data_IF_129610399858
#
_entry.id   IF_129610399858
#
_cell.length_a   1.000
_cell.length_b   1.000
_cell.length_c   1.000
_cell.angle_alpha   90.00
_cell.angle_beta   90.00
_cell.angle_gamma   90.00
#
_symmetry.space_group_name_H-M   'P 1'
#
loop_
_entity.id
_entity.type
_entity.pdbx_description
1 polymer ?
#
# COMPACT_ATOMS: atom_id res chain seq x y z
N UNK A 1 12.07 -15.12 17.41
CA UNK A 1 11.28 -14.59 18.87
C UNK A 1 10.41 -13.61 18.64
N UNK A 2 9.06 -14.26 18.67
CA UNK A 2 7.47 -13.75 19.08
C UNK A 2 7.32 -13.53 20.49
N UNK A 3 6.27 -13.10 20.69
CA UNK A 3 5.78 -12.68 21.98
C UNK A 3 4.54 -13.17 21.83
N UNK A 4 3.90 -14.61 22.41
CA UNK A 4 2.49 -14.80 22.28
C UNK A 4 1.54 -14.76 23.57
N UNK A 5 0.45 -14.52 23.37
CA UNK A 5 -0.42 -13.54 24.44
C UNK A 5 -1.75 -15.16 24.54
N UNK A 6 -1.63 -15.67 25.71
CA UNK A 6 -2.56 -17.20 25.78
C UNK A 6 -4.32 -16.02 25.71
N UNK A 7 -4.80 -16.35 25.23
CA UNK A 7 -6.14 -15.62 25.37
C UNK A 7 -7.07 -16.20 26.91
N UNK A 8 -6.46 -17.14 26.99
CA UNK A 8 -7.45 -18.17 28.33
C UNK A 8 -6.77 -17.21 29.57
N UNK A 9 -5.19 -17.90 29.44
CA UNK A 9 -4.49 -17.44 31.19
C UNK A 9 -3.85 -16.01 30.80
N UNK A 10 -4.24 -15.07 29.85
CA UNK A 10 -3.69 -14.14 29.65
C UNK A 10 -1.79 -13.95 30.39
N UNK A 11 -1.61 -14.57 30.32
CA UNK A 11 0.08 -15.29 30.33
C UNK A 11 0.46 -14.52 29.02
N UNK A 12 1.76 -14.27 28.99
CA UNK A 12 2.40 -13.43 27.68
C UNK A 12 3.51 -14.63 27.44
N UNK A 13 3.73 -15.23 26.84
CA UNK A 13 5.81 -16.10 26.45
C UNK A 13 5.88 -15.60 25.51
N UNK A 14 7.49 -16.17 25.80
CA UNK A 14 8.25 -15.66 24.25
C UNK A 14 8.56 -17.52 23.50
N UNK A 15 8.07 -17.34 22.53
CA UNK A 15 8.40 -18.52 21.85
C UNK A 15 9.28 -18.13 20.47
N UNK A 16 10.32 -19.14 20.96
CA UNK A 16 11.59 -19.48 20.09
C UNK A 16 11.16 -20.45 18.93
N UNK A 17 12.47 -20.64 18.27
CA UNK A 17 12.72 -21.24 16.38
C UNK A 17 12.76 -22.72 16.92
N UNK A 18 13.03 -23.01 18.54
CA UNK A 18 13.39 -24.57 18.93
C UNK A 18 11.78 -24.99 19.78
N UNK A 19 11.29 -24.51 19.72
CA UNK A 19 10.10 -24.86 20.33
C UNK A 19 8.52 -25.10 18.89
N UNK A 20 7.95 -25.78 19.18
CA UNK A 20 6.97 -27.23 18.09
C UNK A 20 6.01 -25.66 17.33
N UNK A 21 5.96 -25.51 16.34
CA UNK A 21 4.82 -24.51 16.03
C UNK A 21 3.64 -24.40 15.89
N UNK A 22 3.67 -25.40 16.77
CA UNK A 22 1.58 -25.89 17.04
C UNK A 22 1.70 -26.41 18.69
N UNK A 23 1.57 -26.02 19.70
CA UNK A 23 1.75 -26.24 21.27
C UNK A 23 0.96 -26.01 21.95
N UNK A 24 1.26 -27.02 23.03
CA UNK A 24 0.22 -26.13 24.01
C UNK A 24 0.73 -25.11 25.00
N UNK A 25 -0.46 -24.31 25.60
CA UNK A 25 0.42 -23.39 26.38
C UNK A 25 1.79 -23.93 27.29
N UNK A 26 2.44 -23.20 27.64
CA UNK A 26 3.55 -23.33 28.83
C UNK A 26 3.01 -23.65 30.00
N UNK A 27 1.78 -22.89 30.50
CA UNK A 27 1.45 -22.81 31.64
C UNK A 27 0.23 -23.74 32.03
N UNK A 28 0.82 -24.26 33.14
CA UNK A 28 0.16 -25.36 33.71
C UNK A 28 -1.19 -25.13 34.74
N UNK A 29 -3.04 -26.16 33.76
CA UNK A 29 -4.16 -25.96 34.25
C UNK A 29 -4.47 -24.46 32.84
N UNK A 30 -3.67 -24.95 31.46
CA UNK A 30 -4.04 -23.80 30.43
C UNK A 30 -3.93 -25.37 29.14
N UNK A 31 -5.04 -25.65 28.81
CA UNK A 31 -5.53 -26.35 27.37
C UNK A 31 -5.73 -25.70 26.01
N UNK A 32 -5.15 -24.70 26.11
CA UNK A 32 -5.12 -23.47 25.02
C UNK A 32 -3.71 -24.18 24.14
N UNK A 33 -4.19 -24.34 22.45
CA UNK A 33 -3.54 -24.86 21.79
C UNK A 33 -3.05 -23.16 20.59
N UNK A 34 -1.84 -22.74 20.84
CA UNK A 34 -1.32 -21.80 19.92
C UNK A 34 -0.99 -22.58 18.53
N UNK A 35 -1.09 -21.50 17.87
CA UNK A 35 -1.12 -21.48 16.03
C UNK A 35 -0.03 -20.44 16.05
N UNK A 36 1.63 -20.99 15.60
CA UNK A 36 2.13 -18.97 15.32
C UNK A 36 2.12 -18.81 14.08
N UNK A 37 1.83 -19.41 12.93
CA UNK A 37 1.50 -19.22 11.75
C UNK A 37 0.15 -17.99 11.61
N UNK A 38 -1.20 -18.66 12.43
CA UNK A 38 -1.70 -17.11 12.56
C UNK A 38 -1.86 -16.07 13.54
N UNK A 39 -0.77 -16.37 14.66
CA UNK A 39 -0.57 -15.15 15.31
C UNK A 39 0.57 -14.33 14.63
N UNK A 40 1.72 -14.95 13.91
CA UNK A 40 2.53 -13.97 13.02
C UNK A 40 1.62 -13.13 11.42
N UNK A 41 0.65 -14.17 11.01
CA UNK A 41 -0.34 -13.09 10.54
C UNK A 41 -0.66 -12.02 10.81
N UNK A 42 -1.60 -12.55 12.03
CA UNK A 42 -1.77 -10.97 12.85
C UNK A 42 -1.17 -10.04 13.09
N UNK A 43 0.11 -10.02 13.05
CA UNK A 43 0.93 -9.89 13.54
C UNK A 43 1.50 -8.56 12.62
N UNK A 44 1.87 -9.37 11.59
CA UNK A 44 2.36 -8.60 10.25
C UNK A 44 1.73 -8.66 9.67
N UNK A 45 0.04 -8.82 9.42
CA UNK A 45 -0.76 -7.65 8.89
C UNK A 45 -1.22 -6.44 9.81
N UNK A 46 -1.18 -6.51 10.96
CA UNK A 46 -1.08 -5.16 11.81
C UNK A 46 0.10 -4.14 11.66
N UNK A 47 1.43 -4.77 11.08
CA UNK A 47 2.57 -3.95 10.72
C UNK A 47 2.77 -3.70 8.94
N UNK A 48 2.42 -4.30 8.39
CA UNK A 48 2.30 -4.42 7.07
C UNK A 48 1.22 -3.05 7.12
N UNK A 49 1.10 -1.96 6.83
CA UNK A 49 -0.19 -1.54 6.16
C UNK A 49 -0.78 -1.86 4.71
N UNK A 50 -1.52 -2.50 5.50
CA UNK A 50 -2.98 -3.11 3.56
C UNK A 50 -1.97 -1.69 2.83
N UNK A 51 -1.73 -2.34 1.50
CA UNK A 51 -1.35 -1.76 0.43
C UNK A 51 -2.87 -1.65 0.19
N UNK A 52 -3.17 -0.09 0.63
CA UNK A 52 -4.38 0.52 0.02
C UNK A 52 -4.31 0.53 -1.24
N UNK A 53 -5.13 -0.04 -2.21
CA UNK A 53 -4.87 -0.36 -3.13
C UNK A 53 -5.06 1.09 -4.05
N UNK A 54 -4.55 2.09 -3.62
CA UNK A 54 -4.63 3.45 -4.25
C UNK A 54 -3.14 3.41 -4.64
N UNK A 55 -3.34 3.69 -6.18
CA UNK A 55 -2.66 3.98 -7.66
C UNK A 55 -1.48 4.53 -6.76
N UNK A 56 -0.06 4.08 -7.16
CA UNK A 56 1.06 4.63 -6.62
C UNK A 56 1.55 5.73 -8.11
N UNK A 57 2.09 7.12 -7.84
CA UNK A 57 3.08 7.81 -8.66
C UNK A 57 3.97 6.85 -9.45
N UNK A 58 3.74 6.55 -10.92
CA UNK A 58 4.64 5.71 -11.30
C UNK A 58 6.12 6.14 -11.91
N UNK A 59 6.29 7.76 -11.22
CA UNK A 59 7.47 8.48 -11.46
C UNK A 59 7.93 8.56 -9.70
N UNK A 60 7.25 8.98 -8.67
CA UNK A 60 7.61 9.05 -7.26
C UNK A 60 7.91 7.72 -7.00
N UNK A 61 6.24 7.10 -6.64
CA UNK A 61 6.21 6.41 -6.14
C UNK A 61 4.85 6.60 -4.80
N UNK A 62 4.64 8.10 -4.25
CA UNK A 62 3.29 8.86 -3.71
C UNK A 62 2.35 8.54 -4.49
N UNK A 63 1.42 8.48 -2.89
CA UNK A 63 -0.06 7.83 -3.31
C UNK A 63 -0.64 8.55 -3.82
N UNK A 64 -1.54 7.84 -5.04
CA UNK A 64 -2.37 8.89 -5.64
C UNK A 64 -3.68 8.85 -5.32
N UNK A 65 -4.36 9.60 -4.96
CA UNK A 65 -5.81 9.61 -4.87
C UNK A 65 -7.04 8.89 -5.78
N UNK A 66 -6.31 8.67 -6.82
CA UNK A 66 -7.15 8.42 -8.17
C UNK A 66 -6.81 7.61 -9.66
N UNK A 67 -7.35 7.34 -10.47
CA UNK A 67 -6.54 7.05 -11.80
C UNK A 67 -6.16 8.32 -13.01
N UNK A 68 -6.99 9.41 -12.04
CA UNK A 68 -6.76 10.94 -13.02
C UNK A 68 -6.74 11.84 -11.68
N UNK A 69 -5.23 11.69 -11.64
CA UNK A 69 -5.01 12.89 -9.96
C UNK A 69 -3.54 13.59 -10.39
N UNK A 70 -3.54 14.71 -9.88
CA UNK A 70 -2.25 15.34 -10.08
C UNK A 70 -1.54 15.00 -8.87
N UNK A 71 -0.45 13.99 -8.88
CA UNK A 71 0.73 13.93 -7.74
C UNK A 71 0.77 15.15 -7.17
N UNK A 72 0.75 15.09 -5.93
CA UNK A 72 1.39 16.26 -5.14
C UNK A 72 3.24 16.34 -5.02
N UNK A 73 3.74 14.80 -4.99
CA UNK A 73 5.09 15.04 -4.70
C UNK A 73 5.94 15.34 -5.66
N UNK A 74 5.69 15.24 -6.75
CA UNK A 74 6.30 15.41 -8.00
C UNK A 74 5.60 16.53 -9.18
N UNK A 75 4.12 16.67 -8.98
CA UNK A 75 3.74 17.43 -9.77
C UNK A 75 3.19 16.82 -10.74
N UNK A 76 3.19 15.78 -11.76
CA UNK A 76 2.77 15.37 -12.66
C UNK A 76 1.39 14.98 -12.67
N UNK A 77 0.83 14.95 -13.95
CA UNK A 77 -0.66 14.47 -13.82
C UNK A 77 -0.35 13.22 -14.34
N UNK A 78 -1.21 11.99 -13.20
CA UNK A 78 -1.01 10.74 -13.39
C UNK A 78 -2.62 10.10 -13.99
N UNK A 79 -2.20 9.67 -15.34
CA UNK A 79 -3.05 9.19 -15.98
C UNK A 79 -3.19 7.55 -15.85
N UNK A 80 -3.72 6.78 -14.95
CA UNK A 80 -3.77 5.17 -15.05
C UNK A 80 -2.04 5.24 -14.76
N UNK A 81 -1.79 3.97 -15.62
CA UNK A 81 -0.12 3.78 -15.44
C UNK A 81 1.00 4.96 -16.18
N UNK A 82 0.67 5.90 -16.16
CA UNK A 82 1.60 6.65 -16.99
C UNK A 82 1.46 8.25 -16.35
N UNK A 83 2.67 8.81 -16.48
CA UNK A 83 2.94 9.99 -16.11
C UNK A 83 3.03 10.97 -16.73
N UNK A 84 2.22 12.45 -17.03
CA UNK A 84 2.86 13.39 -17.90
C UNK A 84 3.29 14.76 -17.88
N UNK A 85 4.05 15.26 -17.89
CA UNK A 85 4.72 16.81 -17.05
C UNK A 85 3.67 17.61 -17.67
N UNK A 86 2.86 18.66 -16.45
CA UNK A 86 2.04 19.63 -16.45
C UNK A 86 2.50 20.46 -18.03
N UNK A 87 3.88 20.61 -18.06
CA UNK A 87 4.25 21.56 -19.59
C UNK A 87 4.06 20.79 -20.73
N UNK A 88 3.78 19.47 -20.69
CA UNK A 88 3.81 19.29 -21.97
C UNK A 88 2.32 19.21 -22.96
N UNK A 89 1.11 18.90 -21.14
CA UNK A 89 -0.50 19.31 -21.68
C UNK A 89 -0.75 20.55 -22.07
N UNK A 90 -0.36 21.15 -21.29
CA UNK A 90 -0.13 23.02 -21.83
C UNK A 90 0.07 23.34 -23.06
N UNK A 91 1.45 22.87 -23.33
CA UNK A 91 1.85 22.92 -25.00
C UNK A 91 1.18 22.19 -25.61
N UNK A 92 0.36 21.11 -25.39
CA UNK A 92 0.21 20.04 -26.15
C UNK A 92 -1.05 21.18 -26.37
N UNK A 93 -2.21 21.50 -25.98
CA UNK A 93 -3.12 22.31 -25.62
C UNK A 93 -3.72 23.58 -26.69
N UNK A 94 -2.30 24.41 -26.18
CA UNK A 94 -1.71 25.48 -27.18
C UNK A 94 -1.30 25.30 -28.56
N UNK A 95 -1.03 24.35 -29.13
CA UNK A 95 -0.68 23.84 -30.13
C UNK A 95 -1.59 23.69 -30.89
N UNK A 96 -2.71 23.02 -30.07
CA UNK A 96 -3.87 22.45 -30.83
C UNK A 96 -4.66 23.91 -31.18
N UNK A 97 -4.92 24.55 -30.02
CA UNK A 97 -5.95 25.73 -30.76
C UNK A 97 -5.18 26.58 -31.35
N UNK A 98 -3.65 26.79 -31.38
CA UNK A 98 -3.25 27.33 -32.65
C UNK A 98 -3.28 26.89 -34.09
N UNK A 99 -3.75 25.66 -34.24
CA UNK A 99 -3.70 24.83 -35.48
C UNK A 99 -5.14 24.70 -35.93
N UNK A 100 -6.43 25.23 -34.72
CA UNK A 100 -7.23 25.28 -35.00
C UNK A 100 -7.79 26.74 -35.63
N UNK A 101 -7.40 27.52 -34.78
CA UNK A 101 -7.50 29.07 -35.18
C UNK A 101 -6.82 29.38 -36.62
N UNK A 102 -5.68 28.96 -37.13
CA UNK A 102 -4.98 28.81 -38.48
C UNK A 102 -6.07 28.19 -39.25
N UNK A 103 -6.94 26.82 -39.16
CA UNK A 103 -7.84 26.45 -39.80
C UNK A 103 -9.48 27.40 -40.11
N UNK A 104 -9.61 27.75 -39.31
CA UNK A 104 -10.72 28.96 -39.07
C UNK A 104 -10.37 30.00 -39.87
N UNK A 105 -9.02 30.73 -39.79
CA UNK A 105 -8.74 31.58 -40.79
C UNK A 105 -8.70 31.37 -41.63
N UNK A 106 -8.41 30.64 -42.92
CA UNK A 106 -7.95 29.76 -44.01
C UNK A 106 -9.24 28.99 -44.34
N UNK A 107 -10.13 28.50 -43.66
CA UNK A 107 -11.32 28.04 -44.34
C UNK A 107 -12.36 29.41 -44.31
#
# INVERSE_FOLDING_TARGET
MQKITCPLCQKSFIWTDTMDPKGRCPTEDCEWRYDIHEELQKSVSRKIPKADGRPACPHCGAPVEGKLAVCDGCGYVVAGAKAYKKVDVFIFVAVLLLILSAIYRFL
#
